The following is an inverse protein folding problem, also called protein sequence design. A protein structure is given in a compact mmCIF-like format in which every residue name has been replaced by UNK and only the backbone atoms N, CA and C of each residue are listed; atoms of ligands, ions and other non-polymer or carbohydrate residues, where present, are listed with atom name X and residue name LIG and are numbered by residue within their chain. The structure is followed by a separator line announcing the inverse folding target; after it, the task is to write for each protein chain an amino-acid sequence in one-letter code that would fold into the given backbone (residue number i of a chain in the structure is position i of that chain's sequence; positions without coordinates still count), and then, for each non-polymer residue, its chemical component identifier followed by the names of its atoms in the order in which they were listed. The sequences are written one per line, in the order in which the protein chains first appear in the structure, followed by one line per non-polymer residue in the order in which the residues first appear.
data_IF_421300804110
#
_entry.id   IF_421300804110
#
_cell.length_a   1.000
_cell.length_b   1.000
_cell.length_c   1.000
_cell.angle_alpha   90.00
_cell.angle_beta   90.00
_cell.angle_gamma   90.00
#
_symmetry.space_group_name_H-M   'P 1'
#
loop_
_entity.id
_entity.type
_entity.pdbx_description
1 polymer ?
#
# COMPACT_ATOMS: atom_id res chain seq x y z
N UNK A 1 23.73 -2.16 13.81
CA UNK A 1 23.69 -3.76 13.56
C UNK A 1 23.23 -3.86 12.13
N UNK A 2 23.19 -4.25 11.27
CA UNK A 2 22.55 -4.44 9.93
C UNK A 2 21.61 -6.00 9.91
N UNK A 3 20.28 -5.64 9.83
CA UNK A 3 19.31 -6.65 9.88
C UNK A 3 19.53 -7.44 8.37
N UNK A 4 19.54 -8.61 8.71
CA UNK A 4 19.80 -9.59 7.69
C UNK A 4 18.28 -9.50 6.46
N UNK A 5 18.60 -8.52 5.67
CA UNK A 5 17.77 -8.08 4.75
C UNK A 5 17.03 -9.40 4.33
N UNK A 6 16.07 -10.23 4.63
CA UNK A 6 15.40 -11.47 4.26
C UNK A 6 15.03 -11.06 2.38
N UNK A 7 15.42 -12.04 2.18
CA UNK A 7 15.45 -11.87 0.36
C UNK A 7 14.15 -12.56 0.70
N UNK A 8 12.51 -11.10 -0.06
CA UNK A 8 11.15 -11.90 -0.13
C UNK A 8 11.47 -12.25 -1.57
N UNK A 9 10.27 -13.51 -2.07
CA UNK A 9 10.32 -13.65 -3.27
C UNK A 9 9.53 -12.42 -3.20
N UNK A 10 9.84 -12.14 -5.26
CA UNK A 10 9.70 -11.23 -6.12
C UNK A 10 7.98 -11.21 -5.62
N UNK A 11 7.66 -12.24 -5.68
CA UNK A 11 5.91 -12.24 -5.83
C UNK A 11 4.99 -12.04 -4.34
N UNK A 12 5.84 -12.21 -3.93
CA UNK A 12 5.40 -12.21 -2.06
C UNK A 12 5.50 -10.50 -1.92
N UNK A 13 6.34 -9.81 -2.80
CA UNK A 13 6.81 -8.21 -2.33
C UNK A 13 5.34 -7.56 -2.88
N UNK A 14 4.87 -8.14 -4.37
CA UNK A 14 4.02 -7.52 -5.25
C UNK A 14 2.58 -7.78 -4.43
N UNK A 15 2.71 -9.25 -4.42
CA UNK A 15 1.40 -9.46 -3.90
C UNK A 15 0.93 -9.16 -2.16
N UNK A 16 2.00 -8.52 -1.49
CA UNK A 16 1.48 -7.90 -0.17
C UNK A 16 1.70 -6.62 -0.42
N UNK A 17 2.12 -5.73 -1.83
CA UNK A 17 1.88 -4.47 -1.59
C UNK A 17 0.21 -4.36 -2.25
N UNK A 18 -0.26 -5.35 -3.16
CA UNK A 18 -1.81 -5.56 -3.44
C UNK A 18 -2.70 -5.86 -2.39
N UNK A 19 -2.31 -6.39 -1.74
CA UNK A 19 -3.43 -6.99 -0.27
C UNK A 19 -3.39 -6.08 0.85
N UNK A 20 -2.09 -5.35 1.30
CA UNK A 20 -2.18 -4.57 1.90
C UNK A 20 -1.93 -2.37 1.66
N UNK A 21 -1.46 -2.63 0.75
CA UNK A 21 -1.10 -1.28 0.36
C UNK A 21 -1.69 -1.09 -1.41
N UNK A 22 -3.34 -1.44 -1.67
CA UNK A 22 -3.57 -1.73 -2.64
C UNK A 22 -3.39 0.00 -3.43
N UNK A 23 -4.09 0.85 -2.72
CA UNK A 23 -4.50 2.28 -3.42
C UNK A 23 -3.40 2.90 -3.51
N UNK A 24 -2.36 2.91 -3.14
CA UNK A 24 -0.72 3.06 -3.21
C UNK A 24 0.15 2.79 -4.59
N UNK A 25 -0.40 1.36 -4.66
CA UNK A 25 -0.15 0.40 -5.97
C UNK A 25 -0.79 1.07 -7.00
N UNK A 26 -1.79 1.65 -6.89
CA UNK A 26 -3.04 1.65 -7.95
C UNK A 26 -2.90 3.41 -8.48
N UNK A 27 -2.58 4.36 -7.40
CA UNK A 27 -2.31 5.46 -7.92
C UNK A 27 -0.95 5.66 -8.89
N UNK A 28 -0.05 4.91 -8.38
CA UNK A 28 1.51 5.15 -8.83
C UNK A 28 1.20 4.30 -10.55
N UNK A 29 0.40 3.19 -10.51
CA UNK A 29 0.40 2.38 -11.75
C UNK A 29 -0.37 3.09 -12.80
N UNK A 30 -1.85 4.02 -11.87
CA UNK A 30 -2.22 5.06 -12.48
C UNK A 30 -1.31 6.39 -13.76
N UNK A 31 -0.29 7.00 -12.59
CA UNK A 31 0.37 7.85 -12.34
C UNK A 31 1.51 7.20 -13.70
N UNK A 32 2.40 6.33 -13.60
CA UNK A 32 3.64 6.11 -14.31
C UNK A 32 2.94 5.76 -15.79
N UNK A 33 1.68 4.71 -15.65
CA UNK A 33 1.48 3.30 -17.11
C UNK A 33 0.21 3.90 -17.45
N UNK A 34 -1.00 4.50 -16.56
CA UNK A 34 -1.95 5.02 -17.05
C UNK A 34 -3.55 4.05 -16.90
N UNK A 35 -2.52 2.59 -16.08
CA UNK A 35 -3.40 1.71 -16.48
C UNK A 35 -3.32 1.35 -14.64
N UNK A 36 -4.50 0.18 -14.68
CA UNK A 36 -3.89 -0.57 -12.79
C UNK A 36 -3.43 -1.68 -13.22
N UNK A 37 -2.89 -2.05 -12.64
CA UNK A 37 -2.50 -3.94 -12.34
C UNK A 37 -3.47 -4.29 -11.65
N UNK A 38 -4.52 -5.91 -12.47
CA UNK A 38 -5.18 -6.66 -11.89
C UNK A 38 -4.44 -8.11 -11.91
N UNK A 39 -4.00 -8.56 -10.53
CA UNK A 39 -3.85 -9.97 -10.29
C UNK A 39 -4.83 -10.44 -10.63
N UNK A 40 -4.61 -12.25 -11.42
CA UNK A 40 -5.56 -12.94 -11.63
C UNK A 40 -5.73 -13.41 -10.04
N UNK A 41 -7.06 -13.48 -9.39
CA UNK A 41 -7.05 -14.32 -8.32
C UNK A 41 -7.98 -15.31 -8.25
N UNK A 42 -8.24 -16.30 -7.16
CA UNK A 42 -9.17 -16.82 -7.42
C UNK A 42 -11.27 -16.56 -7.71
N UNK A 43 -11.46 -15.70 -7.45
CA UNK A 43 -12.66 -14.61 -7.18
C UNK A 43 -12.23 -14.42 -9.07
N UNK A 44 -11.39 -14.27 -9.65
CA UNK A 44 -11.49 -13.70 -10.95
C UNK A 44 -11.25 -14.70 -11.91
N UNK A 45 -10.98 -15.77 -11.36
CA UNK A 45 -10.96 -16.55 -12.64
C UNK A 45 -12.00 -17.58 -12.18
N UNK A 46 -12.91 -17.66 -11.19
CA UNK A 46 -14.17 -18.42 -11.16
C UNK A 46 -15.17 -17.62 -11.66
N UNK A 47 -14.87 -16.66 -12.02
CA UNK A 47 -15.98 -15.61 -12.46
C UNK A 47 -15.53 -15.47 -14.11
N UNK A 48 -14.04 -16.74 -14.64
CA UNK A 48 -14.22 -16.31 -15.97
C UNK A 48 -12.96 -15.02 -17.01
N UNK A 49 -12.64 -14.70 -15.87
CA UNK A 49 -11.90 -13.51 -15.78
C UNK A 49 -10.43 -13.52 -16.09
N UNK A 50 -9.52 -12.85 -16.42
CA UNK A 50 -8.11 -12.93 -16.66
C UNK A 50 -7.77 -11.59 -15.92
N UNK A 51 -6.60 -11.61 -15.29
CA UNK A 51 -5.82 -10.33 -14.99
C UNK A 51 -5.44 -9.83 -16.24
N UNK A 52 -5.02 -8.58 -16.15
CA UNK A 52 -4.27 -7.88 -16.99
C UNK A 52 -3.02 -7.77 -17.96
N UNK A 53 -1.64 -8.42 -16.51
CA UNK A 53 -0.67 -8.18 -17.00
C UNK A 53 -0.10 -9.42 -15.60
N UNK A 54 0.50 -10.17 -16.52
CA UNK A 54 1.09 -11.70 -15.36
C UNK A 54 2.25 -10.96 -15.04
N UNK A 55 2.16 -11.98 -13.61
CA UNK A 55 2.62 -11.45 -12.36
C UNK A 55 4.48 -11.10 -12.40
N UNK A 56 5.08 -11.51 -13.45
CA UNK A 56 6.24 -11.47 -13.67
C UNK A 56 6.90 -10.05 -14.74
N UNK A 57 5.32 -9.57 -15.39
CA UNK A 57 5.62 -8.47 -16.34
C UNK A 57 5.26 -7.47 -15.41
N UNK A 58 4.73 -7.65 -14.35
CA UNK A 58 3.69 -6.84 -13.12
C UNK A 58 5.11 -6.57 -12.41
N UNK A 59 6.10 -7.53 -11.97
CA UNK A 59 6.57 -7.14 -10.96
C UNK A 59 8.00 -6.09 -12.04
N UNK A 60 8.34 -6.41 -13.01
CA UNK A 60 9.19 -5.35 -13.62
C UNK A 60 8.73 -4.03 -13.73
N UNK A 61 7.47 -3.94 -13.93
CA UNK A 61 6.87 -2.49 -14.21
C UNK A 61 7.11 -1.43 -12.78
N UNK A 62 6.86 -2.55 -11.87
CA UNK A 62 6.46 -2.14 -10.42
C UNK A 62 8.04 -1.93 -9.76
N UNK A 63 8.99 -2.76 -10.28
CA UNK A 63 10.76 -2.29 -9.94
C UNK A 63 10.70 -0.72 -10.39
N UNK A 64 9.82 -0.09 -11.45
CA UNK A 64 10.69 0.82 -12.10
C UNK A 64 10.12 2.38 -11.28
N UNK A 65 8.88 1.93 -10.91
CA UNK A 65 8.61 3.13 -9.40
C UNK A 65 8.91 2.59 -8.48
N UNK A 66 8.84 1.59 -7.95
CA UNK A 66 10.11 1.36 -6.80
C UNK A 66 11.62 2.30 -7.02
N UNK A 67 11.63 2.51 -8.33
CA UNK A 67 13.77 3.79 -8.09
C UNK A 67 13.09 4.64 -7.69
N UNK A 68 11.54 5.46 -7.78
CA UNK A 68 11.67 6.88 -7.31
C UNK A 68 11.23 6.70 -5.51
N UNK A 69 11.92 7.26 -4.65
CA UNK A 69 11.48 7.52 -2.84
C UNK A 69 10.45 8.16 -2.89
N UNK A 70 9.94 9.07 -3.31
CA UNK A 70 9.04 9.35 -3.74
C UNK A 70 7.54 8.78 -3.95
N UNK A 71 7.82 7.93 -4.80
CA UNK A 71 6.31 6.80 -5.10
C UNK A 71 6.08 6.19 -4.14
N UNK A 72 4.30 6.22 -3.95
CA UNK A 72 3.70 5.99 -2.74
C UNK A 72 4.21 4.27 -2.66
N UNK A 73 4.40 3.29 -3.34
CA UNK A 73 5.16 2.13 -3.45
C UNK A 73 6.14 2.11 -2.89
N UNK A 74 7.12 2.82 -2.68
CA UNK A 74 8.10 2.86 -2.33
C UNK A 74 8.20 3.35 -0.26
N UNK A 75 6.87 4.22 -0.39
CA UNK A 75 6.79 4.39 0.99
C UNK A 75 5.81 3.52 1.59
N UNK A 76 5.28 2.60 1.28
CA UNK A 76 4.40 1.78 1.51
C UNK A 76 5.17 0.74 1.98
N UNK A 77 6.26 0.23 1.22
CA UNK A 77 7.28 -0.89 1.50
C UNK A 77 8.37 -0.66 2.55
N UNK A 78 8.31 0.47 2.70
CA UNK A 78 9.89 1.46 3.50
C UNK A 78 9.13 1.35 4.89
N UNK A 79 8.12 1.68 5.11
CA UNK A 79 6.82 2.09 6.18
C UNK A 79 6.91 3.32 6.70
N UNK A 80 7.62 4.05 5.85
CA UNK A 80 7.21 5.43 5.71
C UNK A 80 5.48 6.11 4.77
N UNK A 81 5.13 6.73 5.63
CA UNK A 81 3.54 7.49 5.18
C UNK A 81 3.91 8.72 4.53
N UNK A 82 4.57 9.34 4.54
CA UNK A 82 4.76 10.58 3.88
C UNK A 82 5.63 10.98 3.19
N UNK A 83 6.41 11.38 1.90
CA UNK A 83 7.55 11.81 1.51
C UNK A 83 7.07 13.41 0.81
N UNK A 84 7.09 14.82 1.56
CA UNK A 84 7.31 15.80 0.93
C UNK A 84 8.11 16.06 -0.21
N UNK A 85 7.49 17.08 -1.58
CA UNK A 85 8.26 16.92 -2.57
C UNK A 85 9.07 18.60 -1.44
N UNK A 86 10.41 18.89 -2.10
CA UNK A 86 10.90 19.83 -1.99
C UNK A 86 10.63 21.45 -2.09
N UNK A 87 9.65 21.46 -2.36
CA UNK A 87 8.65 22.47 -2.79
C UNK A 87 6.84 22.69 -1.33
N UNK A 88 7.00 21.41 -1.51
CA UNK A 88 5.98 21.00 -0.26
C UNK A 88 6.65 21.19 0.87
N UNK A 89 7.62 20.68 1.26
CA UNK A 89 8.36 20.95 2.74
C UNK A 89 8.63 22.37 2.47
N UNK A 90 9.21 23.51 1.98
CA UNK A 90 9.27 25.02 2.31
C UNK A 90 8.13 25.23 2.38
N UNK A 91 7.00 24.86 1.49
CA UNK A 91 5.48 25.61 1.77
C UNK A 91 5.21 24.99 3.44
N UNK A 92 5.34 23.94 4.51
CA UNK A 92 5.17 24.02 5.60
C UNK A 92 6.20 24.41 6.50
N UNK A 93 7.45 24.59 5.75
CA UNK A 93 7.80 25.06 6.79
C UNK A 93 7.43 26.73 7.09
N UNK A 94 7.12 27.30 5.92
CA UNK A 94 6.66 28.89 6.28
C UNK A 94 5.76 29.00 7.15
N UNK A 95 4.97 28.05 6.92
CA UNK A 95 3.67 27.63 7.55
C UNK A 95 3.74 27.70 9.29
N UNK A 96 4.73 26.55 9.45
CA UNK A 96 4.91 26.47 10.88
C UNK A 96 5.70 27.41 11.31
N UNK A 97 6.68 28.95 10.44
CA UNK A 97 7.04 30.19 11.00
C UNK A 97 6.16 31.06 11.20
N UNK A 98 5.11 30.79 9.84
CA UNK A 98 3.66 32.24 10.44
C UNK A 98 3.03 31.83 11.77
N UNK A 99 3.10 30.72 12.63
CA UNK A 99 2.33 30.18 13.49
C UNK A 99 1.32 30.07 12.69
N UNK A 100 1.06 29.38 12.09
CA UNK A 100 -0.51 29.01 11.27
C UNK A 100 -0.53 27.43 12.01
N UNK A 101 0.57 26.91 12.09
CA UNK A 101 0.27 25.64 12.44
C UNK A 101 0.97 24.96 13.77
N UNK A 102 0.18 26.02 14.80
CA UNK A 102 0.86 26.49 16.66
C UNK A 102 0.23 24.75 16.99
N UNK A 103 1.26 24.43 18.05
CA UNK A 103 0.90 22.99 18.95
C UNK A 103 0.82 21.63 18.20
N UNK A 104 1.83 21.24 17.32
CA UNK A 104 1.61 20.27 16.10
C UNK A 104 3.31 19.86 16.03
N UNK A 105 3.72 18.48 16.10
CA UNK A 105 5.07 17.89 15.36
C UNK A 105 5.39 18.95 14.03
N UNK A 106 6.78 18.57 14.14
CA UNK A 106 6.67 19.14 12.15
C UNK A 106 6.69 18.07 11.02
N UNK A 107 6.15 16.85 11.65
CA UNK A 107 5.41 15.86 10.58
C UNK A 107 3.95 15.74 10.47
N UNK A 108 3.18 16.88 11.28
CA UNK A 108 2.05 17.03 11.17
C UNK A 108 1.34 17.43 10.05
N UNK A 109 0.47 16.45 9.31
CA UNK A 109 -0.55 17.23 8.50
C UNK A 109 -2.43 17.10 8.91
N UNK A 110 -2.47 18.10 8.30
CA UNK A 110 -4.33 17.55 8.47
C UNK A 110 -4.83 16.55 8.34
N UNK A 111 -4.18 16.07 7.39
CA UNK A 111 -4.76 14.33 6.41
C UNK A 111 -4.09 13.40 7.17
N UNK A 112 -3.52 13.52 7.76
CA UNK A 112 -2.64 12.22 8.55
C UNK A 112 -3.12 12.43 9.90
N UNK A 113 -3.99 13.43 10.70
CA UNK A 113 -4.96 13.49 11.43
C UNK A 113 -5.94 12.78 11.61
N UNK A 114 -6.02 11.37 12.24
CA UNK A 114 -7.25 10.59 11.96
C UNK A 114 -8.49 10.82 12.96
N UNK A 115 -7.79 11.33 13.93
CA UNK A 115 -8.67 12.48 15.14
C UNK A 115 -9.98 13.12 14.14
N UNK A 116 -10.79 12.62 14.51
CA UNK A 116 -12.34 12.82 14.04
C UNK A 116 -12.70 12.52 12.79
N UNK A 117 -11.88 11.72 12.01
CA UNK A 117 -11.74 11.01 10.17
C UNK A 117 -13.40 10.69 10.47
N UNK A 118 -14.14 10.82 9.85
CA UNK A 118 -15.77 10.32 9.78
C UNK A 118 -15.66 9.07 8.84
N UNK A 119 -14.71 8.74 7.96
CA UNK A 119 -14.44 7.91 7.30
C UNK A 119 -13.84 6.67 7.67
N UNK A 120 -12.77 6.63 8.97
CA UNK A 120 -11.96 5.66 9.64
C UNK A 120 -13.14 4.69 10.26
N UNK A 121 -12.50 3.64 9.66
CA UNK A 121 -12.80 2.39 9.70
C UNK A 121 -13.28 2.07 11.29
N UNK A 122 -14.83 1.53 11.78
CA UNK A 122 -15.36 1.54 12.84
C UNK A 122 -14.22 0.36 13.01
N UNK A 123 -14.36 0.54 14.74
CA UNK A 123 -13.62 -0.25 15.70
C UNK A 123 -13.89 -2.02 15.24
N UNK A 124 -14.98 -2.09 14.40
CA UNK A 124 -15.34 -3.10 14.64
C UNK A 124 -14.86 -4.02 13.51
N UNK A 125 -13.35 -3.73 12.37
CA UNK A 125 -13.02 -4.08 11.21
C UNK A 125 -11.94 -5.52 12.10
N UNK A 126 -12.29 -6.05 13.43
CA UNK A 126 -11.58 -7.28 13.94
C UNK A 126 -12.91 -8.54 13.36
N UNK A 127 -13.99 -8.01 13.00
CA UNK A 127 -14.81 -8.99 12.30
C UNK A 127 -14.50 -9.76 10.69
N UNK A 128 -13.93 -8.47 10.08
CA UNK A 128 -13.44 -8.87 9.14
C UNK A 128 -11.89 -10.10 9.28
N UNK A 129 -11.14 -9.68 10.51
CA UNK A 129 -9.97 -11.04 10.66
C UNK A 129 -10.51 -11.98 10.79
N UNK A 130 -11.65 -11.92 11.12
CA UNK A 130 -12.54 -13.41 11.41
C UNK A 130 -13.20 -14.31 10.63
N UNK A 131 -13.61 -13.45 9.63
CA UNK A 131 -13.91 -14.05 8.18
C UNK A 131 -13.00 -14.79 7.39
N UNK A 132 -11.88 -14.30 7.33
CA UNK A 132 -10.61 -13.54 6.55
C UNK A 132 -10.13 -15.62 7.49
N UNK A 133 -9.87 -15.97 8.68
CA UNK A 133 -9.59 -16.74 9.11
C UNK A 133 -10.67 -18.11 9.06
N UNK A 134 -11.67 -17.87 9.03
CA UNK A 134 -12.33 -18.94 8.83
C UNK A 134 -12.18 -19.32 6.99
N UNK A 135 -12.19 -18.25 6.12
CA UNK A 135 -11.83 -18.21 4.79
C UNK A 135 -10.51 -19.22 4.96
N UNK A 136 -9.31 -19.07 5.24
CA UNK A 136 -8.16 -19.62 5.44
C UNK A 136 -8.58 -21.25 6.41
N UNK A 137 -8.95 -21.13 6.88
CA UNK A 137 -9.63 -22.79 7.61
C UNK A 137 -10.08 -23.60 6.11
N UNK A 138 -11.17 -22.72 5.46
CA UNK A 138 -11.75 -23.51 4.25
C UNK A 138 -11.05 -24.22 3.07
N UNK A 139 -9.52 -22.92 2.91
CA UNK A 139 -8.64 -22.93 2.39
C UNK A 139 -7.96 -24.43 2.34
N UNK A 140 -7.63 -24.22 3.86
CA UNK A 140 -6.71 -25.55 3.93
C UNK A 140 -7.70 -26.61 4.06
N UNK A 141 -8.66 -26.74 4.71
CA UNK A 141 -9.60 -28.09 4.23
C UNK A 141 -9.57 -28.69 2.96
N UNK A 142 -9.62 -27.52 1.84
CA UNK A 142 -10.43 -28.15 0.09
C UNK A 142 -8.92 -28.45 -0.19
N UNK A 143 -7.91 -28.20 0.02
CA UNK A 143 -6.65 -28.01 -0.76
C UNK A 143 -5.42 -28.61 0.05
N UNK A 144 -5.48 -29.44 1.36
CA UNK A 144 -4.90 -30.21 1.60
C UNK A 144 -3.32 -29.09 2.47
N UNK A 145 -3.19 -27.65 2.27
CA UNK A 145 -2.05 -27.40 2.39
C UNK A 145 -1.68 -27.76 4.15
N UNK A 146 -0.47 -28.27 4.21
CA UNK A 146 0.31 -28.14 5.89
C UNK A 146 0.67 -27.12 6.12
#
# INVERSE_FOLDING_TARGET
MGGAVRHRPKISVLIGLWAGHREELTADWLRVWGVTWRPTTLPVMLAGQRGNFGVGAAWRMTRVILRHKDSDCWLALSGAWYAPSGSEETMWMQAAADERITGHSRNWRPWLDSTGDPFAPPVDAVRIDRERAENRAKVRELFHFE
#
